data_IF_928073724756
#
_entry.id   IF_928073724756
#
_cell.length_a   1.000
_cell.length_b   1.000
_cell.length_c   1.000
_cell.angle_alpha   90.00
_cell.angle_beta   90.00
_cell.angle_gamma   90.00
#
_symmetry.space_group_name_H-M   'P 1'
#
loop_
_entity.id
_entity.type
_entity.pdbx_description
1 polymer ?
#
# COMPACT_ATOMS: atom_id res chain seq x y z
N UNK A 1 -7.23 -5.25 -24.75
CA UNK A 1 -8.25 -5.99 -24.10
C UNK A 1 -8.65 -5.59 -22.74
N UNK A 2 -10.01 -6.06 -22.53
CA UNK A 2 -11.32 -5.87 -21.34
C UNK A 2 -10.28 -5.27 -20.45
N UNK A 3 -9.56 -6.78 -19.82
CA UNK A 3 -9.01 -6.63 -17.96
C UNK A 3 -8.27 -4.92 -18.10
N UNK A 4 -7.52 -4.93 -19.29
CA UNK A 4 -6.42 -3.74 -18.76
C UNK A 4 -7.22 -2.29 -19.24
N UNK A 5 -8.35 -2.66 -20.10
CA UNK A 5 -9.21 -1.13 -20.02
C UNK A 5 -9.88 -0.79 -18.42
N UNK A 6 -10.68 -1.87 -18.46
CA UNK A 6 -11.31 -1.52 -17.17
C UNK A 6 -10.15 -1.38 -15.50
N UNK A 7 -8.88 -1.40 -15.53
CA UNK A 7 -8.25 -0.87 -14.88
C UNK A 7 -7.45 0.12 -15.48
N UNK A 8 -7.52 0.67 -16.46
CA UNK A 8 -6.75 2.28 -17.17
C UNK A 8 -6.63 3.37 -15.96
N UNK A 9 -7.81 3.51 -15.69
CA UNK A 9 -8.22 4.68 -14.63
C UNK A 9 -7.81 4.65 -13.55
N UNK A 10 -6.87 3.56 -13.32
CA UNK A 10 -5.73 3.17 -11.71
C UNK A 10 -4.74 3.40 -12.04
N UNK A 11 -4.51 3.30 -13.12
CA UNK A 11 -2.69 3.53 -13.49
C UNK A 11 -2.54 4.62 -14.24
N UNK A 12 -1.18 5.51 -13.97
CA UNK A 12 -0.82 6.13 -14.72
C UNK A 12 -0.54 6.37 -16.18
N UNK A 13 -0.77 5.55 -17.17
CA UNK A 13 -0.85 5.12 -18.33
C UNK A 13 -1.28 6.31 -19.21
N UNK A 14 -1.30 6.77 -20.72
CA UNK A 14 -1.71 7.36 -21.21
C UNK A 14 -2.02 8.93 -20.47
N UNK A 15 -1.27 9.11 -19.42
CA UNK A 15 -0.99 10.82 -18.79
C UNK A 15 -2.02 10.50 -17.51
N UNK A 16 -2.48 9.42 -17.41
CA UNK A 16 -4.04 9.33 -16.42
C UNK A 16 -3.27 10.17 -14.98
N UNK A 17 -3.23 10.65 -14.05
CA UNK A 17 -3.05 11.20 -12.99
C UNK A 17 -3.92 10.16 -11.35
N UNK A 18 -3.17 9.96 -10.28
CA UNK A 18 -3.83 9.25 -9.25
C UNK A 18 -3.80 10.61 -8.28
N UNK A 19 -4.54 10.06 -6.93
CA UNK A 19 -4.56 11.08 -5.73
C UNK A 19 -3.30 10.25 -5.21
N UNK A 20 -2.48 11.15 -4.99
CA UNK A 20 -1.44 10.78 -3.82
C UNK A 20 -1.77 10.61 -2.22
N UNK A 21 -2.98 11.90 -1.84
CA UNK A 21 -2.89 12.25 -0.33
C UNK A 21 -2.00 12.95 -0.31
N UNK A 22 -2.24 13.52 1.48
CA UNK A 22 -0.79 14.16 2.02
C UNK A 22 0.56 13.49 1.99
N UNK A 23 1.38 14.04 1.66
CA UNK A 23 2.97 14.03 1.40
C UNK A 23 3.40 13.16 2.50
N UNK A 24 4.21 11.97 2.12
CA UNK A 24 4.81 11.59 3.79
C UNK A 24 5.95 11.49 3.35
N UNK A 25 7.21 12.54 3.38
CA UNK A 25 8.27 12.02 2.44
C UNK A 25 9.32 10.90 3.16
N UNK A 26 9.14 11.14 4.60
CA UNK A 26 9.93 10.12 5.95
C UNK A 26 9.75 8.58 4.69
N UNK A 27 8.48 8.56 4.62
CA UNK A 27 8.41 6.67 3.97
C UNK A 27 8.59 6.96 2.61
N UNK A 28 8.40 7.65 1.92
CA UNK A 28 8.73 8.00 0.15
C UNK A 28 10.26 8.20 -0.23
N UNK A 29 11.04 8.35 0.56
CA UNK A 29 12.32 8.83 0.61
C UNK A 29 12.79 7.98 1.29
N UNK A 30 12.69 6.92 2.45
CA UNK A 30 12.89 5.82 2.56
C UNK A 30 12.87 4.69 1.54
N UNK A 31 11.66 4.44 1.31
CA UNK A 31 11.11 3.27 0.34
C UNK A 31 12.49 3.70 -1.25
N UNK A 32 12.34 4.97 -1.41
CA UNK A 32 13.04 5.79 -2.59
C UNK A 32 14.72 5.40 -2.43
N UNK A 33 15.43 5.21 -1.49
CA UNK A 33 16.78 4.17 -1.20
C UNK A 33 17.33 3.13 -0.97
N UNK A 34 15.74 2.21 -1.47
CA UNK A 34 16.10 0.80 -2.38
C UNK A 34 15.32 0.73 -3.64
N UNK A 35 15.37 1.89 -4.20
CA UNK A 35 15.52 1.70 -5.74
C UNK A 35 16.35 1.36 -6.74
N UNK A 36 16.16 1.08 -7.81
CA UNK A 36 17.32 0.10 -8.46
C UNK A 36 17.52 -1.52 -7.74
N UNK A 37 17.25 -2.01 -6.75
CA UNK A 37 17.33 -2.92 -6.23
C UNK A 37 15.99 -4.28 -6.97
N UNK A 38 16.75 -5.14 -6.26
CA UNK A 38 15.22 -6.39 -6.78
C UNK A 38 14.69 -7.27 -5.25
N UNK A 39 15.32 -6.46 -4.41
CA UNK A 39 14.72 -7.09 -3.12
C UNK A 39 13.32 -5.92 -3.32
N UNK A 40 12.22 -6.93 -2.62
CA UNK A 40 10.45 -6.71 -2.77
C UNK A 40 10.58 -5.22 -1.64
N UNK A 41 10.09 -4.55 -1.70
CA UNK A 41 9.32 -3.65 -0.73
C UNK A 41 8.49 -3.97 -0.57
N UNK A 42 8.08 -4.15 0.85
CA UNK A 42 6.77 -4.42 1.98
C UNK A 42 6.66 -3.50 2.84
N UNK A 43 5.31 -2.71 2.80
CA UNK A 43 5.04 -1.77 3.48
C UNK A 43 3.66 -2.42 4.22
N UNK A 44 3.71 -2.28 5.58
CA UNK A 44 3.22 -3.01 6.34
C UNK A 44 2.43 -1.46 7.67
N UNK A 45 1.64 -2.14 7.79
CA UNK A 45 1.17 -1.44 9.00
C UNK A 45 -0.66 -1.48 9.30
N UNK A 46 -1.10 -0.67 10.07
CA UNK A 46 -3.04 -0.69 10.56
C UNK A 46 -3.11 -0.41 9.38
N UNK A 47 -4.61 -1.29 9.51
CA UNK A 47 -5.88 -0.52 8.15
C UNK A 47 -5.68 1.13 8.33
N UNK A 48 -5.81 1.54 7.03
CA UNK A 48 -5.93 3.20 7.00
C UNK A 48 -5.11 4.40 7.66
N UNK A 49 -3.80 3.47 7.87
CA UNK A 49 -2.47 4.71 7.81
C UNK A 49 -1.87 5.19 6.61
N UNK A 50 -2.55 4.89 5.89
CA UNK A 50 -2.11 5.38 4.36
C UNK A 50 -0.87 4.79 3.17
N UNK A 51 -0.61 3.06 3.80
CA UNK A 51 -0.11 2.66 2.58
C UNK A 51 -0.15 2.70 1.35
N UNK A 52 -1.32 2.60 0.76
CA UNK A 52 -1.70 2.95 -0.31
C UNK A 52 -1.36 4.19 -1.21
N UNK A 53 -1.65 4.99 -0.37
CA UNK A 53 -0.68 6.47 -0.56
C UNK A 53 1.07 6.18 -0.79
N UNK A 54 1.24 6.16 0.09
CA UNK A 54 2.76 5.43 -0.03
C UNK A 54 3.54 5.34 -1.20
N UNK A 55 2.62 3.60 -2.01
CA UNK A 55 2.92 3.43 -2.73
C UNK A 55 2.56 4.06 -4.17
N UNK A 56 1.47 4.80 -3.91
CA UNK A 56 1.06 5.77 -5.03
C UNK A 56 2.34 7.36 -4.99
N UNK A 57 2.74 7.88 -3.79
CA UNK A 57 3.87 8.88 -3.87
C UNK A 57 5.17 7.96 -4.26
N UNK A 58 4.97 6.90 -4.30
CA UNK A 58 6.45 6.24 -4.89
C UNK A 58 6.07 6.20 -6.21
N UNK A 59 5.06 5.61 -6.39
CA UNK A 59 4.84 5.20 -8.06
C UNK A 59 4.83 6.42 -8.67
N UNK A 60 4.39 7.94 -8.09
CA UNK A 60 4.65 8.85 -9.09
C UNK A 60 6.04 9.81 -8.58
N UNK A 61 6.90 9.44 -7.46
CA UNK A 61 8.41 10.24 -7.76
C UNK A 61 9.15 9.22 -8.83
N UNK A 62 8.88 7.81 -9.55
CA UNK A 62 9.39 7.19 -10.20
C UNK A 62 9.44 8.01 -11.74
N UNK A 63 8.19 8.24 -11.89
CA UNK A 63 7.45 9.23 -13.09
C UNK A 63 8.71 10.47 -13.24
N UNK A 64 8.34 11.36 -12.35
CA UNK A 64 9.20 12.47 -11.58
C UNK A 64 10.44 12.19 -12.09
N UNK A 65 11.07 11.31 -11.56
CA UNK A 65 12.34 10.71 -12.29
C UNK A 65 12.76 10.35 -13.75
N UNK A 66 11.48 10.58 -14.52
CA UNK A 66 11.52 10.20 -15.89
C UNK A 66 11.17 8.60 -16.29
N UNK A 67 10.83 7.87 -15.22
CA UNK A 67 10.31 6.73 -15.65
C UNK A 67 9.25 6.90 -16.72
N UNK A 68 8.88 6.13 -17.53
CA UNK A 68 7.84 5.98 -18.50
C UNK A 68 6.69 5.40 -17.76
N UNK A 69 5.61 6.14 -17.55
CA UNK A 69 4.46 5.26 -17.05
C UNK A 69 3.86 4.37 -17.19
N UNK A 70 4.11 3.59 -18.86
CA UNK A 70 4.05 2.61 -18.66
C UNK A 70 4.79 1.52 -18.57
N UNK A 71 6.08 1.65 -17.94
CA UNK A 71 6.85 1.07 -17.02
C UNK A 71 6.02 0.76 -16.07
N UNK A 72 5.33 1.12 -15.62
CA UNK A 72 4.34 0.86 -13.85
C UNK A 72 3.16 0.64 -13.96
N UNK A 73 2.92 -0.54 -13.46
CA UNK A 73 1.79 -1.00 -12.83
C UNK A 73 1.11 -1.16 -11.45
N UNK A 74 -0.28 -0.45 -11.37
CA UNK A 74 -0.70 -0.51 -10.35
C UNK A 74 -1.95 -1.51 -10.11
N UNK A 75 -1.93 -2.35 -9.02
CA UNK A 75 -2.84 -3.13 -9.23
C UNK A 75 -3.35 -3.26 -7.49
N UNK A 76 -4.72 -2.70 -7.40
CA UNK A 76 -5.60 -2.75 -6.01
C UNK A 76 -6.56 -3.48 -5.74
N UNK A 77 -6.37 -4.60 -4.76
CA UNK A 77 -7.10 -5.41 -4.54
C UNK A 77 -8.66 -5.16 -3.65
N UNK A 78 -8.77 -3.89 -3.41
CA UNK A 78 -9.49 -3.65 -3.06
C UNK A 78 -11.34 -2.81 -3.87
N UNK A 79 -9.86 -2.87 -5.28
CA UNK A 79 -11.21 -2.40 -5.91
C UNK A 79 -12.13 -3.33 -6.95
N UNK A 80 -13.44 -3.26 -6.87
CA UNK A 80 -13.50 -4.31 -8.14
C UNK A 80 -13.49 -4.42 -9.06
N UNK A 81 -12.68 -3.38 -10.09
CA UNK A 81 -12.29 -3.59 -11.19
C UNK A 81 -10.83 -4.54 -11.62
N UNK A 82 -10.53 -5.00 -10.20
CA UNK A 82 -8.97 -6.14 -10.10
C UNK A 82 -9.75 -7.78 -9.94
N UNK A 83 -11.30 -7.56 -9.49
CA UNK A 83 -11.87 -8.77 -8.75
C UNK A 83 -11.39 -9.98 -9.56
N UNK A 84 -11.12 -9.74 -10.78
CA UNK A 84 -10.37 -11.06 -11.79
C UNK A 84 -9.21 -11.70 -11.56
N UNK A 85 -8.40 -10.48 -10.57
CA UNK A 85 -6.78 -11.78 -9.79
C UNK A 85 -7.16 -12.13 -8.43
N UNK A 86 -7.93 -13.15 -8.77
CA UNK A 86 -8.46 -14.06 -7.56
C UNK A 86 -6.81 -14.50 -6.88
N UNK A 87 -6.56 -15.32 -7.61
CA UNK A 87 -5.14 -16.18 -7.20
C UNK A 87 -3.58 -15.25 -7.96
N UNK A 88 -2.49 -16.41 -7.41
CA UNK A 88 -1.17 -16.26 -8.17
C UNK A 88 -1.31 -16.26 -9.43
N UNK A 89 -1.88 -17.44 -10.63
CA UNK A 89 -2.46 -17.44 -11.89
C UNK A 89 -3.24 -16.31 -12.45
N UNK A 90 -3.94 -15.75 -11.94
CA UNK A 90 -4.69 -14.48 -12.39
C UNK A 90 -3.58 -13.33 -12.44
N UNK A 91 -2.73 -13.18 -11.46
CA UNK A 91 -2.07 -12.34 -11.39
C UNK A 91 -0.58 -12.49 -12.03
N UNK A 92 -0.45 -13.47 -12.46
CA UNK A 92 0.20 -14.18 -13.35
C UNK A 92 0.38 -13.37 -15.32
N UNK A 93 -1.24 -13.76 -15.23
CA UNK A 93 -1.56 -14.10 -16.73
C UNK A 93 -1.90 -12.37 -16.81
N UNK A 94 -2.17 -11.72 -15.99
CA UNK A 94 -2.27 -9.87 -15.79
C UNK A 94 -1.22 -9.02 -16.01
N UNK A 95 -0.45 -9.50 -15.49
CA UNK A 95 0.86 -8.80 -15.28
C UNK A 95 1.78 -9.54 -17.12
N UNK A 96 1.73 -10.56 -17.03
CA UNK A 96 2.17 -10.91 -19.12
C UNK A 96 1.12 -10.05 -19.96
N UNK A 97 -0.32 -9.84 -19.85
CA UNK A 97 -1.40 -9.04 -20.72
C UNK A 97 -0.96 -7.70 -20.61
N UNK A 98 -0.05 -6.97 -19.46
CA UNK A 98 0.21 -5.71 -19.19
C UNK A 98 0.98 -5.58 -20.07
N UNK A 99 2.07 -6.29 -20.10
CA UNK A 99 4.02 -6.52 -21.26
C UNK A 99 3.17 -6.34 -22.63
N UNK A 100 2.46 -7.25 -22.78
CA UNK A 100 2.32 -7.42 -24.56
C UNK A 100 1.20 -6.23 -24.48
N UNK A 101 0.22 -5.07 -23.94
CA UNK A 101 -0.45 -4.38 -24.29
C UNK A 101 0.27 -3.01 -24.27
N UNK A 102 1.14 -2.53 -23.19
CA UNK A 102 1.73 -1.55 -22.64
C UNK A 102 3.09 -1.65 -23.55
N UNK A 103 3.66 -2.58 -23.67
CA UNK A 103 5.37 -2.56 -24.31
C UNK A 103 5.85 -2.24 -23.43
N UNK A 104 6.53 -2.04 -21.54
CA UNK A 104 7.40 -1.34 -21.43
C UNK A 104 9.04 -1.72 -21.75
N UNK A 105 9.91 -0.66 -21.51
CA UNK A 105 11.14 -0.89 -21.33
C UNK A 105 12.15 -0.96 -20.62
N UNK A 106 12.96 -1.58 -20.45
CA UNK A 106 13.60 -1.95 -19.62
C UNK A 106 12.93 -2.36 -18.16
N UNK A 107 13.47 -1.61 -16.45
CA UNK A 107 13.02 -2.19 -15.92
C UNK A 107 11.44 -1.74 -15.63
N UNK A 108 10.79 -2.52 -15.17
CA UNK A 108 9.35 -2.89 -14.55
C UNK A 108 9.10 -2.50 -13.55
N UNK A 109 7.92 -1.62 -13.00
CA UNK A 109 7.68 -1.05 -11.33
C UNK A 109 6.38 -1.80 -11.54
N UNK A 110 6.02 -3.23 -10.51
CA UNK A 110 4.83 -3.49 -9.99
C UNK A 110 4.31 -3.20 -8.57
N UNK A 111 3.05 -2.49 -8.26
CA UNK A 111 2.62 -2.18 -7.30
C UNK A 111 0.92 -2.96 -7.19
N UNK A 112 1.45 -3.31 -5.86
CA UNK A 112 0.50 -4.68 -5.13
C UNK A 112 -0.09 -3.97 -3.86
N UNK A 113 -0.95 -3.36 -4.20
CA UNK A 113 -1.77 -3.17 -2.90
C UNK A 113 -2.89 -4.25 -2.20
N UNK A 114 -2.98 -4.12 -0.68
CA UNK A 114 -3.27 -5.20 -0.23
C UNK A 114 -3.57 -6.81 -1.22
N UNK A 115 -2.22 -7.22 -1.04
CA UNK A 115 -1.27 -8.55 -1.77
C UNK A 115 -1.95 -9.68 -1.14
N UNK A 116 -2.63 -9.72 0.41
CA UNK A 116 -2.88 -10.99 0.78
C UNK A 116 -4.23 -11.38 0.77
N UNK A 117 -4.55 -10.34 -0.19
CA UNK A 117 -6.40 -10.72 -0.70
C UNK A 117 -6.27 -11.58 -2.19
N UNK A 118 -5.03 -12.11 -2.79
CA UNK A 118 -4.30 -12.79 -3.70
C UNK A 118 -4.02 -13.92 -3.33
N UNK A 119 -4.54 -15.31 -3.58
CA UNK A 119 -4.29 -16.32 -2.95
C UNK A 119 -2.87 -17.15 -3.97
N UNK A 120 -2.00 -17.25 -2.75
CA UNK A 120 -0.35 -18.16 -3.33
C UNK A 120 -0.01 -16.78 -4.29
N UNK A 121 -0.12 -15.08 -3.62
CA UNK A 121 0.35 -14.03 -4.43
C UNK A 121 2.26 -14.25 -4.38
N UNK A 122 2.44 -14.60 -3.36
CA UNK A 122 3.91 -14.86 -3.19
C UNK A 122 4.70 -16.04 -4.01
N UNK A 123 4.08 -16.70 -4.59
CA UNK A 123 4.61 -17.41 -6.06
C UNK A 123 5.50 -16.59 -6.88
N UNK A 124 4.55 -15.34 -7.62
CA UNK A 124 4.60 -14.42 -8.68
C UNK A 124 5.37 -13.41 -8.28
N UNK A 125 5.59 -13.03 -6.84
CA UNK A 125 5.98 -12.21 -6.26
C UNK A 125 7.99 -12.64 -6.19
N UNK A 126 7.77 -13.86 -5.80
CA UNK A 126 9.15 -14.46 -5.80
C UNK A 126 9.41 -14.76 -7.29
N UNK A 127 8.86 -15.06 -8.27
CA UNK A 127 9.51 -15.89 -9.21
C UNK A 127 9.51 -14.63 -10.21
N UNK A 128 9.24 -13.28 -9.69
CA UNK A 128 9.19 -11.86 -11.10
C UNK A 128 11.17 -11.60 -10.06
N UNK A 129 10.70 -11.65 -8.39
CA UNK A 129 11.76 -10.76 -8.16
C UNK A 129 13.64 -11.49 -8.51
N UNK A 130 13.07 -12.76 -8.84
CA UNK A 130 14.45 -13.62 -9.07
C UNK A 130 14.48 -13.96 -10.81
N UNK A 131 13.96 -13.05 -11.43
CA UNK A 131 13.89 -13.24 -13.08
C UNK A 131 15.55 -13.26 -13.44
N UNK A 132 15.88 -13.24 -14.46
CA UNK A 132 17.41 -12.92 -14.89
C UNK A 132 16.77 -12.62 -16.20
N UNK A 133 16.09 -12.60 -16.89
CA UNK A 133 15.54 -12.22 -18.44
C UNK A 133 14.98 -11.28 -18.20
N UNK A 134 14.16 -10.78 -17.23
CA UNK A 134 13.72 -9.10 -17.24
C UNK A 134 13.95 -8.65 -16.02
N UNK A 135 13.68 -7.04 -15.90
CA UNK A 135 14.39 -6.40 -14.49
C UNK A 135 12.86 -6.25 -14.23
N UNK A 136 12.37 -6.91 -12.74
CA UNK A 136 11.10 -6.39 -12.30
C UNK A 136 11.57 -5.42 -10.97
N UNK A 137 10.91 -4.22 -10.47
CA UNK A 137 11.24 -3.83 -9.04
C UNK A 137 9.53 -3.93 -8.53
N UNK A 138 9.00 -4.30 -7.54
CA UNK A 138 7.93 -5.13 -6.99
C UNK A 138 7.77 -4.45 -5.34
N UNK A 139 6.94 -3.84 -5.14
CA UNK A 139 6.37 -2.75 -3.95
C UNK A 139 5.11 -3.44 -3.88
N UNK A 140 5.24 -3.70 -2.33
CA UNK A 140 3.73 -4.32 -1.88
C UNK A 140 3.05 -4.07 -0.60
N UNK A 141 1.65 -3.97 -0.40
CA UNK A 141 1.47 -3.71 0.92
C UNK A 141 0.38 -4.87 1.55
N UNK A 142 0.53 -4.63 2.79
CA UNK A 142 -0.55 -5.56 3.20
C UNK A 142 -1.12 -5.01 4.71
N UNK A 143 -2.41 -5.41 4.83
CA UNK A 143 -2.60 -4.84 6.47
C UNK A 143 -3.30 -6.24 7.47
N UNK A 144 -2.86 -7.29 6.23
CA UNK A 144 -3.54 -8.27 7.61
C UNK A 144 -2.10 -8.54 8.42
N UNK A 145 -2.68 -8.71 9.39
CA UNK A 145 -1.87 -9.54 10.77
C UNK A 145 -0.80 -10.94 10.00
N UNK A 146 -1.26 -12.03 9.01
CA UNK A 146 -0.64 -12.72 8.28
C UNK A 146 0.66 -12.11 7.96
N UNK A 147 0.69 -10.59 7.56
CA UNK A 147 2.04 -10.05 7.26
C UNK A 147 3.09 -9.48 7.65
N UNK A 148 2.30 -9.91 9.17
CA UNK A 148 3.18 -9.68 10.40
C UNK A 148 3.52 -10.71 11.12
N UNK A 149 5.06 -10.74 11.37
CA UNK A 149 6.12 -11.95 11.69
C UNK A 149 6.17 -12.85 11.18
N UNK A 150 7.33 -12.82 11.04
CA UNK A 150 8.06 -14.17 10.17
C UNK A 150 7.36 -15.13 9.06
N UNK A 151 6.18 -14.89 8.84
CA UNK A 151 5.58 -15.25 7.53
C UNK A 151 6.32 -14.59 6.15
N UNK A 152 6.53 -13.77 6.61
CA UNK A 152 7.35 -12.82 4.80
C UNK A 152 8.68 -13.13 4.76
N UNK A 153 9.03 -13.55 6.04
CA UNK A 153 10.76 -14.44 5.84
C UNK A 153 10.56 -15.62 5.31
N UNK A 154 9.73 -16.48 5.47
CA UNK A 154 9.14 -17.43 4.48
C UNK A 154 8.41 -17.66 3.61
N UNK A 155 7.55 -16.64 3.09
CA UNK A 155 6.70 -16.10 1.94
C UNK A 155 8.05 -15.42 1.01
N UNK A 156 8.53 -15.03 1.30
CA UNK A 156 9.70 -14.01 0.36
C UNK A 156 11.15 -14.64 0.37
N UNK A 157 11.54 -15.72 0.94
CA UNK A 157 12.86 -16.56 0.98
C UNK A 157 13.99 -15.01 1.91
N UNK A 158 13.42 -14.34 2.46
CA UNK A 158 14.42 -13.09 2.84
C UNK A 158 14.67 -12.13 1.79
N UNK A 159 13.98 -12.66 0.44
CA UNK A 159 14.29 -11.38 -0.23
C UNK A 159 13.40 -10.14 -0.04
N UNK A 160 13.42 -9.23 0.74
CA UNK A 160 12.45 -8.15 0.54
C UNK A 160 12.84 -7.30 2.17
N UNK A 161 12.48 -6.41 1.76
CA UNK A 161 12.85 -5.11 2.91
C UNK A 161 11.48 -4.79 3.36
N UNK A 162 11.10 -4.35 5.42
CA UNK A 162 9.95 -3.99 5.32
C UNK A 162 9.80 -2.62 5.88
N UNK A 163 8.72 -1.84 5.52
CA UNK A 163 8.50 -0.30 6.09
C UNK A 163 7.24 -0.54 6.38
N UNK A 164 7.37 -0.11 7.79
CA UNK A 164 6.68 0.06 8.92
C UNK A 164 5.79 1.22 9.09
N UNK A 165 4.92 1.12 8.66
CA UNK A 165 3.80 3.07 8.36
C UNK A 165 2.81 2.70 9.20
N UNK A 166 3.43 3.84 10.23
CA UNK A 166 2.67 4.30 11.33
C UNK A 166 1.48 5.35 10.87
N UNK A 167 0.26 5.72 11.96
CA UNK A 167 -0.53 7.27 11.89
C UNK A 167 0.25 8.59 11.42
N UNK A 168 -0.51 9.64 11.54
CA UNK A 168 0.80 10.62 11.30
C UNK A 168 1.45 10.70 12.21
N UNK A 169 2.32 11.23 12.46
CA UNK A 169 3.63 11.82 14.04
C UNK A 169 2.96 13.22 13.78
N UNK A 170 2.82 13.91 15.14
CA UNK A 170 2.47 15.24 14.90
C UNK A 170 3.01 15.99 14.23
N UNK A 171 4.88 15.73 13.87
CA UNK A 171 5.05 16.96 12.77
C UNK A 171 4.64 16.76 11.52
N UNK A 172 4.39 15.63 10.91
CA UNK A 172 3.09 15.55 9.79
C UNK A 172 1.59 16.13 9.67
N UNK A 173 0.91 15.69 11.08
CA UNK A 173 -0.19 16.04 11.41
C UNK A 173 -0.88 18.02 12.13
N UNK A 174 0.80 18.69 12.27
CA UNK A 174 1.13 20.11 12.32
C UNK A 174 1.61 20.60 10.70
N UNK A 175 2.25 19.89 10.23
CA UNK A 175 2.55 20.49 8.93
C UNK A 175 1.03 20.31 7.95
N UNK A 176 0.11 19.00 7.95
CA UNK A 176 -0.48 19.17 7.27
C UNK A 176 -2.09 20.38 7.75
N UNK A 177 -2.33 20.60 8.87
CA UNK A 177 -3.10 21.16 9.17
C UNK A 177 -1.97 23.05 9.23
N UNK A 178 -1.12 23.13 8.76
CA UNK A 178 -0.67 24.56 8.90
C UNK A 178 -0.53 24.96 10.18
N UNK A 179 -0.01 24.32 11.33
CA UNK A 179 -0.25 24.40 12.17
C UNK A 179 1.30 24.93 13.28
N UNK A 180 1.30 25.89 13.66
CA UNK A 180 2.69 26.35 14.72
C UNK A 180 3.29 24.97 15.77
N UNK A 181 4.19 24.31 15.44
CA UNK A 181 4.94 23.32 16.48
C UNK A 181 4.93 23.77 18.26
N UNK A 182 4.16 22.92 18.88
CA UNK A 182 4.37 23.96 19.84
C UNK A 182 3.29 23.09 21.17
N UNK A 183 3.18 23.45 22.21
CA UNK A 183 2.34 22.88 23.85
C UNK A 183 0.71 22.46 22.32
N UNK A 184 0.17 23.73 22.08
CA UNK A 184 -1.26 23.74 22.02
C UNK A 184 -1.57 22.73 20.62
N UNK A 185 -1.16 22.80 19.73
CA UNK A 185 -0.96 22.00 18.70
C UNK A 185 -1.21 20.30 18.88
N UNK A 186 0.30 20.35 20.11
CA UNK A 186 0.40 19.22 20.61
C UNK A 186 -0.94 18.68 21.14
N UNK A 187 -1.40 18.95 22.07
CA UNK A 187 -2.76 19.07 22.88
C UNK A 187 -3.94 18.57 21.70
N UNK A 188 -3.87 19.23 20.67
CA UNK A 188 -4.86 18.79 19.55
C UNK A 188 -4.49 17.10 19.04
N UNK A 189 -3.70 17.21 18.34
CA UNK A 189 -2.82 16.02 17.99
C UNK A 189 -2.88 15.40 19.08
N UNK A 190 -3.11 15.05 20.19
CA UNK A 190 -3.26 14.24 21.65
C UNK A 190 -4.51 13.90 21.41
N UNK A 191 -5.75 14.77 21.34
CA UNK A 191 -7.08 14.81 21.34
C UNK A 191 -8.02 14.34 20.24
N UNK A 192 -7.70 14.69 18.49
CA UNK A 192 -7.49 14.58 17.42
C UNK A 192 -7.18 12.87 17.12
N UNK A 193 -6.16 12.55 17.38
CA UNK A 193 -5.36 11.57 16.86
C UNK A 193 -4.26 11.63 15.48
N UNK A 194 -3.03 10.58 14.90
CA UNK A 194 -2.79 10.16 14.16
C UNK A 194 -3.51 9.74 13.01
N UNK A 195 -4.87 9.22 12.65
CA UNK A 195 -4.83 8.66 11.49
C UNK A 195 -5.64 9.42 10.30
N UNK A 196 -5.32 9.65 9.22
CA UNK A 196 -4.86 10.38 7.86
C UNK A 196 -6.42 11.11 7.35
N UNK A 197 -7.47 10.15 7.75
CA UNK A 197 -9.02 10.29 7.27
C UNK A 197 -9.19 11.68 8.27
N UNK A 198 -8.66 11.44 9.63
CA UNK A 198 -8.94 12.75 10.55
C UNK A 198 -8.87 14.02 10.14
N UNK A 199 -7.63 14.53 9.41
CA UNK A 199 -7.72 15.66 8.92
C UNK A 199 -8.66 16.41 7.80
N UNK A 200 -9.94 15.46 7.41
CA UNK A 200 -11.30 15.60 6.63
C UNK A 200 -12.22 16.14 7.54
N UNK A 201 -12.19 15.21 8.91
CA UNK A 201 -13.31 15.74 9.96
C UNK A 201 -13.05 16.88 10.65
N UNK A 202 -14.24 17.96 10.75
CA UNK A 202 -14.38 19.15 11.69
C UNK A 202 -14.87 18.76 13.31
N UNK A 203 -15.43 18.50 13.12
CA UNK A 203 -16.02 17.68 15.09
C UNK A 203 -15.48 16.77 15.35
N UNK A 204 -14.92 17.02 16.79
CA UNK A 204 -14.50 15.72 17.45
C UNK A 204 -15.07 14.76 18.07
N UNK A 205 -16.63 14.86 17.75
CA UNK A 205 -17.59 13.62 17.88
C UNK A 205 -17.89 12.80 16.75
N UNK A 206 -17.72 13.64 15.38
CA UNK A 206 -17.72 12.74 13.95
C UNK A 206 -15.78 11.86 14.02
N UNK A 207 -14.92 12.32 14.27
CA UNK A 207 -13.55 12.33 14.92
C UNK A 207 -13.78 10.62 15.96
N UNK A 208 -14.26 10.50 16.66
CA UNK A 208 -14.42 9.81 18.19
C UNK A 208 -15.40 8.45 17.65
N UNK A 209 -16.09 8.80 16.28
CA UNK A 209 -16.97 7.88 16.11
C UNK A 209 -16.38 7.21 15.25
N UNK A 210 -15.38 8.34 13.99
CA UNK A 210 -15.07 7.23 13.08
C UNK A 210 -13.44 6.09 13.68
N UNK A 211 -12.84 6.38 14.89
CA UNK A 211 -11.75 5.53 15.42
C UNK A 211 -13.05 4.25 16.28
N UNK A 212 -13.97 5.07 16.94
CA UNK A 212 -14.42 3.15 17.62
C UNK A 212 -14.92 2.44 16.32
N UNK A 213 -15.45 2.93 15.15
CA UNK A 213 -15.68 2.16 13.95
C UNK A 213 -14.54 1.27 13.43
N UNK A 214 -13.40 2.07 13.21
CA UNK A 214 -12.22 1.54 13.16
C UNK A 214 -11.52 0.62 13.80
N UNK A 215 -11.57 0.60 15.58
CA UNK A 215 -11.33 -0.02 16.44
C UNK A 215 -12.35 -1.44 16.35
N UNK A 216 -13.33 -1.17 16.12
CA UNK A 216 -14.18 -2.44 16.07
C UNK A 216 -14.12 -3.16 14.95
N UNK A 217 -13.69 -2.65 13.42
CA UNK A 217 -13.21 -3.48 12.34
C UNK A 217 -11.83 -4.15 12.21
N UNK A 218 -10.76 -3.64 13.15
CA UNK A 218 -9.43 -4.01 13.70
C UNK A 218 -9.41 -5.29 14.58
N UNK A 219 -10.66 -5.13 15.69
CA UNK A 219 -10.82 -6.23 16.67
C UNK A 219 -11.74 -7.30 15.81
N UNK A 220 -12.60 -7.26 15.03
CA UNK A 220 -13.31 -8.64 14.50
C UNK A 220 -12.71 -8.67 13.12
N UNK A 221 -12.10 -7.89 12.63
CA UNK A 221 -11.40 -8.44 10.93
C UNK A 221 -10.11 -8.82 11.59
N UNK A 222 -9.21 -8.50 12.06
CA UNK A 222 -7.74 -8.54 12.40
C UNK A 222 -7.32 -9.37 13.39
N UNK A 223 -8.22 -9.38 14.79
CA UNK A 223 -8.02 -9.90 15.67
C UNK A 223 -8.90 -11.51 15.56
N UNK A 224 -9.81 -11.23 15.72
CA UNK A 224 -11.09 -12.29 15.75
C UNK A 224 -10.96 -13.67 14.76
N UNK A 225 -10.44 -13.10 13.39
CA UNK A 225 -10.31 -14.10 12.25
C UNK A 225 -9.24 -14.92 13.01
N UNK A 226 -7.93 -13.81 13.27
CA UNK A 226 -6.33 -14.84 12.97
C UNK A 226 -6.70 -15.53 13.96
N UNK A 227 -6.81 -15.17 15.65
CA UNK A 227 -7.12 -15.97 16.45
C UNK A 227 -8.40 -17.02 16.67
N UNK A 228 -8.80 -17.56 16.01
CA UNK A 228 -10.53 -17.78 15.87
C UNK A 228 -11.37 -18.23 17.41
N UNK A 229 -10.76 -16.80 18.01
CA UNK A 229 -12.09 -16.02 19.40
C UNK A 229 -13.39 -16.76 19.14
N UNK A 230 -13.60 -17.44 19.82
CA UNK A 230 -15.07 -17.82 19.65
C UNK A 230 -16.08 -17.12 21.08
N UNK A 231 -15.31 -16.32 21.86
CA UNK A 231 -16.05 -15.12 22.66
C UNK A 231 -15.40 -14.20 22.79
N UNK A 232 -16.03 -12.86 22.04
CA UNK A 232 -15.43 -11.43 21.60
C UNK A 232 -15.69 -11.10 23.02
N UNK A 233 -16.19 -11.31 24.14
CA UNK A 233 -16.94 -10.73 25.38
C UNK A 233 -15.28 -10.82 26.29
N UNK A 234 -14.18 -11.54 25.86
CA UNK A 234 -13.26 -11.35 26.33
C UNK A 234 -12.02 -10.78 26.23
N UNK A 235 -12.09 -9.84 24.70
CA UNK A 235 -11.25 -8.82 24.22
C UNK A 235 -11.27 -7.34 24.89
#
# INVERSE_FOLDING_TARGET
NENIESVKKYNLWFGNTIDCGFPRPLYTESVASYLGSKVVKVLTGQRRVGKSYILRQTAMHLVQQGVSSNNIVFINRELTAFDFIENYKDLDNFIRLYREELKPEGRIYIFIDEVQDIDGWERVVNSLSQDYTEDYEIFITGSNSKMFSGELSTLLSGRYVEFHIFPLSYGEYASIHQLPVGRESYLKYMADGGYPELVHFQSSDVKRNYISGLKDTVLLKDIIRRYTIRDVRLL
#
